data_IF_229085755391
#
_entry.id   IF_229085755391
#
_cell.length_a   1.000
_cell.length_b   1.000
_cell.length_c   1.000
_cell.angle_alpha   90.00
_cell.angle_beta   90.00
_cell.angle_gamma   90.00
#
_symmetry.space_group_name_H-M   'P 1'
#
loop_
_entity.id
_entity.type
_entity.pdbx_description
1 polymer ?
#
# COMPACT_ATOMS: atom_id res chain seq x y z
N UNK A 1 -16.76 12.60 8.14
CA UNK A 1 -14.81 13.03 8.26
C UNK A 1 -14.91 14.44 7.85
N UNK A 2 -14.92 14.70 8.39
CA UNK A 2 -13.85 16.67 8.44
C UNK A 2 -13.17 15.80 6.79
N UNK A 3 -13.35 16.79 6.02
CA UNK A 3 -12.39 16.77 4.97
C UNK A 3 -11.05 17.54 4.76
N UNK A 4 -10.52 16.65 5.34
CA UNK A 4 -8.99 16.92 5.70
C UNK A 4 -8.11 17.32 4.42
N UNK A 5 -7.81 18.97 4.16
CA UNK A 5 -7.07 19.33 2.89
C UNK A 5 -6.01 18.65 2.30
N UNK A 6 -6.07 17.89 1.64
CA UNK A 6 -4.85 16.83 1.16
C UNK A 6 -4.91 17.40 -0.34
N UNK A 7 -3.54 17.01 -1.10
CA UNK A 7 -3.13 17.31 -2.35
C UNK A 7 -3.94 16.33 -2.70
N UNK A 8 -4.21 16.39 -3.97
CA UNK A 8 -4.86 15.44 -5.14
C UNK A 8 -3.70 14.08 -5.34
N UNK A 9 -2.63 14.76 -5.36
CA UNK A 9 -1.06 13.56 -5.50
C UNK A 9 -1.20 12.26 -4.02
N UNK A 10 -1.35 13.27 -3.24
CA UNK A 10 -1.19 12.26 -1.86
C UNK A 10 -2.66 11.50 -1.33
N UNK A 11 -4.19 12.15 -2.06
CA UNK A 11 -5.15 11.26 -2.33
C UNK A 11 -5.05 10.41 -3.01
N UNK A 12 -4.38 10.77 -4.70
CA UNK A 12 -4.39 9.24 -5.68
C UNK A 12 -3.13 8.39 -4.54
N UNK A 13 -2.07 8.37 -4.23
CA UNK A 13 -0.96 7.51 -3.64
C UNK A 13 -2.13 6.95 -2.91
N UNK A 14 -2.30 7.54 -1.59
CA UNK A 14 -3.21 6.91 -0.53
C UNK A 14 -4.44 5.68 -1.26
N UNK A 15 -5.14 5.76 -2.39
CA UNK A 15 -5.90 5.26 -2.92
C UNK A 15 -5.12 3.61 -3.92
N UNK A 16 -4.27 4.46 -4.30
CA UNK A 16 -3.32 2.99 -4.53
C UNK A 16 -2.75 2.44 -3.59
N UNK A 17 -1.90 2.95 -2.93
CA UNK A 17 -1.93 1.95 -1.31
C UNK A 17 -2.70 1.33 -1.01
N UNK A 18 -4.18 1.42 -0.41
CA UNK A 18 -4.92 1.35 0.13
C UNK A 18 -5.54 -0.11 -0.78
N UNK A 19 -5.45 0.14 -1.92
CA UNK A 19 -6.04 -1.18 -2.80
C UNK A 19 -4.73 -2.90 -3.20
N UNK A 20 -3.33 -2.14 -2.38
CA UNK A 20 -2.77 -3.26 -2.02
C UNK A 20 -2.67 -3.83 -0.24
N UNK A 21 -3.46 -3.39 0.53
CA UNK A 21 -3.95 -3.78 1.35
C UNK A 21 -5.40 -4.27 1.89
N UNK A 22 -6.18 -3.66 0.82
CA UNK A 22 -7.68 -4.04 0.96
C UNK A 22 -8.92 -3.62 1.82
N UNK A 23 -9.47 -2.85 1.56
CA UNK A 23 -10.15 -2.28 2.59
C UNK A 23 -11.85 -2.56 3.45
N UNK A 24 -11.94 -4.16 2.74
CA UNK A 24 -12.66 -5.03 3.17
C UNK A 24 -12.11 -6.70 4.16
N UNK A 25 -12.52 -6.95 4.65
CA UNK A 25 -12.31 -8.50 5.38
C UNK A 25 -11.72 -9.23 4.28
N UNK A 26 -12.45 -9.52 3.30
CA UNK A 26 -12.36 -10.41 2.03
C UNK A 26 -10.90 -9.83 1.77
N UNK A 27 -10.79 -8.59 1.29
CA UNK A 27 -9.88 -8.00 0.54
C UNK A 27 -8.38 -8.41 0.96
N UNK A 28 -8.59 -8.11 2.58
CA UNK A 28 -7.46 -8.51 3.60
C UNK A 28 -7.09 -9.93 3.43
N UNK A 29 -7.97 -11.08 3.83
CA UNK A 29 -7.62 -12.12 3.29
C UNK A 29 -6.91 -12.62 2.57
N UNK A 30 -7.46 -11.74 0.97
CA UNK A 30 -6.89 -12.14 -0.03
C UNK A 30 -4.86 -11.38 0.11
N UNK A 31 -4.98 -10.49 0.40
CA UNK A 31 -3.98 -10.17 0.96
C UNK A 31 -2.86 -10.92 1.18
N UNK A 32 -3.51 -11.22 2.67
CA UNK A 32 -2.59 -12.08 3.53
C UNK A 32 -2.35 -13.73 2.84
N UNK A 33 -3.42 -14.01 2.10
CA UNK A 33 -2.80 -15.05 1.02
C UNK A 33 -1.83 -14.78 0.18
N UNK A 34 -2.13 -13.85 -0.43
CA UNK A 34 -0.63 -13.24 -1.31
C UNK A 34 0.19 -13.19 -0.58
N UNK A 35 0.46 -12.63 0.75
CA UNK A 35 2.02 -11.86 0.62
C UNK A 35 2.51 -13.78 1.41
N UNK A 36 1.67 -14.21 1.91
CA UNK A 36 2.40 -15.94 2.15
C UNK A 36 2.96 -16.72 1.14
N UNK A 37 2.50 -16.27 0.20
CA UNK A 37 2.58 -17.10 -0.85
C UNK A 37 3.88 -16.24 -1.73
N UNK A 38 3.95 -14.74 -1.49
CA UNK A 38 5.33 -14.46 -1.69
C UNK A 38 6.42 -14.14 -0.83
N UNK A 39 5.79 -14.89 0.43
CA UNK A 39 7.09 -15.14 1.68
C UNK A 39 7.68 -16.24 1.10
N UNK A 40 6.87 -17.86 1.12
CA UNK A 40 7.28 -19.20 0.83
C UNK A 40 7.83 -18.98 -0.93
N UNK A 41 7.70 -18.13 -1.85
CA UNK A 41 8.40 -18.06 -2.76
C UNK A 41 9.83 -17.03 -3.23
N UNK A 42 10.08 -16.34 -2.02
CA UNK A 42 11.07 -15.53 -1.94
C UNK A 42 12.01 -15.44 -0.40
N UNK A 43 11.89 -16.49 -0.25
CA UNK A 43 12.43 -16.54 1.70
C UNK A 43 14.15 -15.75 1.83
N UNK A 44 14.54 -15.11 0.80
CA UNK A 44 15.07 -14.21 1.47
C UNK A 44 14.83 -12.50 1.84
N UNK A 45 13.83 -12.63 1.27
CA UNK A 45 12.74 -10.91 1.60
C UNK A 45 12.13 -11.06 2.48
N UNK A 46 12.64 -10.05 3.33
CA UNK A 46 11.57 -10.02 4.34
C UNK A 46 10.03 -9.39 4.05
N UNK A 47 9.43 -9.50 4.91
CA UNK A 47 7.99 -8.92 4.79
C UNK A 47 7.79 -7.60 4.28
N UNK A 48 8.95 -6.63 4.74
CA UNK A 48 8.81 -4.89 4.26
C UNK A 48 9.29 -4.90 3.18
N UNK A 49 10.26 -5.42 2.47
CA UNK A 49 10.78 -5.81 1.11
C UNK A 49 9.23 -6.04 -0.08
N UNK A 50 8.95 -7.24 0.50
CA UNK A 50 7.69 -7.87 -0.25
C UNK A 50 6.54 -6.59 -0.33
N UNK A 51 6.20 -6.20 0.74
CA UNK A 51 5.32 -5.03 0.70
C UNK A 51 5.66 -3.71 -0.01
N UNK A 52 6.84 -3.43 0.03
CA UNK A 52 7.44 -2.47 -0.85
C UNK A 52 7.60 -2.06 -1.95
N UNK A 53 7.51 -3.59 -2.62
CA UNK A 53 7.53 -3.94 -3.91
C UNK A 53 6.40 -3.98 -4.50
N UNK A 54 5.26 -4.92 -4.11
CA UNK A 54 3.47 -4.35 -3.89
C UNK A 54 3.29 -3.16 -4.24
N UNK A 55 3.63 -2.51 -3.22
CA UNK A 55 3.70 -0.88 -3.52
C UNK A 55 4.26 0.09 -4.48
N UNK A 56 5.08 -0.64 -4.70
CA UNK A 56 5.54 0.21 -5.91
C UNK A 56 5.05 -0.33 -7.38
N UNK A 57 4.59 -1.93 -7.48
CA UNK A 57 3.76 -2.16 -8.52
C UNK A 57 2.28 -2.08 -8.48
N UNK A 58 2.15 -1.32 -7.84
CA UNK A 58 0.66 -0.53 -7.50
C UNK A 58 0.52 1.13 -7.99
N UNK A 59 2.39 1.09 -8.45
CA UNK A 59 2.21 2.90 -8.65
C UNK A 59 2.26 3.56 -7.59
N UNK A 60 2.72 3.31 -6.33
CA UNK A 60 2.48 4.10 -5.24
C UNK A 60 4.14 4.79 -5.22
N UNK A 61 3.90 6.01 -5.31
CA UNK A 61 5.34 7.32 -4.84
C UNK A 61 5.61 7.70 -3.79
N UNK A 62 6.32 6.83 -2.94
CA UNK A 62 6.83 6.94 -1.72
C UNK A 62 6.98 8.54 -1.43
N UNK A 63 7.63 9.10 -2.27
CA UNK A 63 7.87 10.97 -2.24
C UNK A 63 6.68 11.62 -2.00
N UNK A 64 5.53 11.35 -2.20
CA UNK A 64 4.34 12.03 -1.85
C UNK A 64 3.57 12.29 -1.20
N UNK A 65 3.77 11.13 0.01
CA UNK A 65 3.68 11.23 1.23
C UNK A 65 3.84 11.99 2.12
N UNK A 66 4.36 13.42 1.45
CA UNK A 66 4.45 15.01 2.19
C UNK A 66 2.72 15.31 2.67
N UNK A 67 2.69 15.07 4.17
CA UNK A 67 1.29 15.77 4.50
C UNK A 67 1.57 17.32 4.09
N UNK A 68 1.26 18.42 3.47
CA UNK A 68 0.85 19.39 3.64
C UNK A 68 1.53 20.41 4.81
N UNK A 69 2.25 21.06 5.00
CA UNK A 69 2.75 21.72 6.30
C UNK A 69 1.24 22.50 6.34
N UNK A 70 1.47 22.95 7.69
CA UNK A 70 -0.25 23.45 8.19
C UNK A 70 0.55 25.08 7.86
#
# INVERSE_FOLDING_TARGET
MGIVNIDDQLHDNLRRASAVSGRSINAQAGFWIKVGMLCEMNPGLSYQEIVCRELRAAGVDPGALRVAEA
#
